data_IF_350384114857
#
_entry.id   IF_350384114857
#
_cell.length_a   1.000
_cell.length_b   1.000
_cell.length_c   1.000
_cell.angle_alpha   90.00
_cell.angle_beta   90.00
_cell.angle_gamma   90.00
#
_symmetry.space_group_name_H-M   'P 1'
#
loop_
_entity.id
_entity.type
_entity.pdbx_description
1 polymer ?
#
# COMPACT_ATOMS: atom_id res chain seq x y z
N UNK A 1 -30.30 18.97 16.79
CA UNK A 1 -29.33 19.88 16.79
C UNK A 1 -28.34 18.94 16.63
N UNK A 2 -27.63 18.53 18.06
CA UNK A 2 -26.95 17.70 18.72
C UNK A 2 -26.53 16.22 17.67
N UNK A 3 -28.05 15.68 17.34
CA UNK A 3 -27.84 15.06 16.00
C UNK A 3 -27.14 14.94 14.77
N UNK A 4 -27.03 16.12 14.35
CA UNK A 4 -26.50 16.71 13.30
C UNK A 4 -24.80 16.31 13.30
N UNK A 5 -24.47 17.17 15.19
CA UNK A 5 -23.12 17.02 14.89
C UNK A 5 -22.40 15.28 14.83
N UNK A 6 -23.37 14.80 15.78
CA UNK A 6 -22.78 13.28 16.08
C UNK A 6 -23.18 12.34 14.52
N UNK A 7 -23.79 12.73 13.72
CA UNK A 7 -23.93 12.41 12.24
C UNK A 7 -22.74 12.45 11.55
N UNK A 8 -22.06 13.86 11.36
CA UNK A 8 -20.86 13.85 10.91
C UNK A 8 -19.69 13.65 12.05
N UNK A 9 -19.42 13.35 13.37
CA UNK A 9 -18.30 12.53 13.60
C UNK A 9 -18.99 10.77 13.27
N UNK A 10 -20.23 9.94 13.18
CA UNK A 10 -19.95 9.27 12.81
C UNK A 10 -19.84 8.98 11.33
N UNK A 11 -20.19 9.94 10.54
CA UNK A 11 -19.31 9.73 9.06
C UNK A 11 -17.62 9.29 8.62
N UNK A 12 -17.35 10.41 10.18
CA UNK A 12 -15.56 10.71 10.08
C UNK A 12 -15.18 9.26 10.59
N UNK A 13 -16.07 8.77 11.52
CA UNK A 13 -15.74 7.51 12.13
C UNK A 13 -15.24 6.00 11.03
N UNK A 14 -16.62 6.61 10.20
CA UNK A 14 -16.54 4.93 9.51
C UNK A 14 -15.57 5.44 8.34
N UNK A 15 -14.90 6.86 7.84
CA UNK A 15 -14.38 7.28 6.80
C UNK A 15 -12.94 6.78 7.63
N UNK A 16 -12.62 6.50 8.89
CA UNK A 16 -11.32 6.19 9.57
C UNK A 16 -11.02 4.60 9.61
N UNK A 17 -12.06 3.95 9.81
CA UNK A 17 -12.43 3.06 10.06
C UNK A 17 -12.50 1.63 8.54
N UNK A 18 -13.20 2.67 7.56
CA UNK A 18 -12.77 1.94 6.23
C UNK A 18 -11.92 1.76 5.86
N UNK A 19 -11.05 0.91 5.65
CA UNK A 19 -10.09 0.49 4.66
C UNK A 19 -9.99 0.80 3.36
N UNK A 20 -8.99 1.56 2.78
CA UNK A 20 -8.51 2.10 1.60
C UNK A 20 -7.51 1.05 0.59
N UNK A 21 -7.56 0.11 0.03
CA UNK A 21 -6.53 -0.44 -0.30
C UNK A 21 -5.72 0.21 -1.94
N UNK A 22 -4.71 -0.13 -2.06
CA UNK A 22 -4.10 0.17 -3.45
C UNK A 22 -3.37 -1.16 -3.92
N UNK A 23 -4.02 -1.44 -4.92
CA UNK A 23 -3.69 -2.78 -5.70
C UNK A 23 -2.22 -2.06 -6.63
N UNK A 24 -1.39 -2.37 -6.28
CA UNK A 24 0.18 -1.83 -7.44
C UNK A 24 0.67 -2.98 -8.00
N UNK A 25 1.46 -2.68 -9.23
CA UNK A 25 2.51 -2.96 -9.92
C UNK A 25 2.79 -2.29 -10.53
N UNK A 26 4.39 -2.66 -10.50
CA UNK A 26 5.76 -2.13 -10.18
C UNK A 26 6.60 -2.63 -11.11
N UNK A 27 7.09 -1.68 -12.35
CA UNK A 27 7.89 -2.08 -13.48
C UNK A 27 8.88 -1.96 -13.59
N UNK A 28 9.98 -2.19 -13.99
CA UNK A 28 11.72 -1.88 -13.99
C UNK A 28 12.52 -2.54 -13.75
N UNK A 29 13.82 -2.08 -13.08
CA UNK A 29 14.49 -3.03 -12.33
C UNK A 29 14.47 -3.08 -10.55
N UNK A 30 13.12 -4.55 -10.69
CA UNK A 30 12.54 -4.41 -9.42
C UNK A 30 12.63 -5.49 -8.66
N UNK A 31 13.19 -6.77 -9.45
CA UNK A 31 13.94 -8.12 -8.78
C UNK A 31 14.67 -8.17 -8.50
N UNK A 32 15.44 -8.86 -7.44
CA UNK A 32 16.96 -9.05 -7.48
C UNK A 32 17.64 -7.62 -6.84
N UNK A 33 16.84 -6.66 -6.46
CA UNK A 33 17.80 -5.06 -5.88
C UNK A 33 17.00 -5.39 -4.13
N UNK A 34 16.13 -6.18 -3.59
CA UNK A 34 15.81 -5.82 -2.19
C UNK A 34 14.48 -5.33 -1.97
N UNK A 35 13.82 -5.21 -3.23
CA UNK A 35 12.60 -4.60 -3.41
C UNK A 35 11.63 -4.88 -2.43
N UNK A 36 11.57 -6.33 -2.26
CA UNK A 36 10.38 -6.79 -1.06
C UNK A 36 10.76 -6.52 0.13
N UNK A 37 11.69 -6.30 0.44
CA UNK A 37 12.23 -5.95 1.81
C UNK A 37 12.09 -4.42 1.88
N UNK A 38 12.55 -3.66 0.85
CA UNK A 38 12.46 -2.58 1.23
C UNK A 38 10.65 -2.19 1.39
N UNK A 39 9.76 -2.54 0.60
CA UNK A 39 8.34 -2.73 0.99
C UNK A 39 7.87 -3.13 2.21
N UNK A 40 8.35 -3.89 2.89
CA UNK A 40 8.13 -4.31 4.20
C UNK A 40 8.47 -3.49 5.17
N UNK A 41 9.93 -2.92 5.10
CA UNK A 41 10.33 -1.90 5.85
C UNK A 41 9.57 -0.66 5.36
N UNK A 42 9.37 -0.05 4.73
CA UNK A 42 8.50 0.97 4.57
C UNK A 42 7.32 0.98 5.04
N UNK A 43 6.23 -0.39 4.44
CA UNK A 43 5.01 -0.24 5.12
C UNK A 43 4.70 -0.28 6.72
N UNK A 44 5.98 -0.97 7.18
CA UNK A 44 6.13 -0.82 8.80
C UNK A 44 6.23 0.74 9.13
N UNK A 45 7.22 1.61 7.96
CA UNK A 45 7.31 2.41 8.81
C UNK A 45 5.96 3.56 8.58
N UNK A 46 5.29 3.40 7.28
CA UNK A 46 4.24 4.68 6.61
C UNK A 46 2.83 3.97 7.65
N UNK A 47 3.05 2.74 8.51
CA UNK A 47 1.53 2.29 8.35
C UNK A 47 0.85 1.66 7.76
N UNK A 48 0.98 1.06 6.70
CA UNK A 48 0.30 0.49 6.20
C UNK A 48 0.48 -1.40 5.64
N UNK A 49 -0.76 -2.05 5.35
CA UNK A 49 -0.89 -3.71 5.56
C UNK A 49 -0.88 -3.77 4.77
N UNK A 50 -0.88 -4.85 4.06
CA UNK A 50 -1.07 -5.93 2.97
C UNK A 50 0.14 -6.63 2.71
N UNK A 51 0.39 -6.59 1.27
CA UNK A 51 1.29 -7.83 1.10
C UNK A 51 2.17 -7.28 -0.15
N UNK A 52 3.39 -7.90 -0.30
CA UNK A 52 4.46 -7.62 -1.77
C UNK A 52 4.78 -8.90 -2.19
N UNK A 53 5.16 -9.05 -3.65
CA UNK A 53 5.68 -10.12 -4.19
C UNK A 53 6.29 -10.11 -5.32
N UNK A 54 7.35 -10.89 -6.02
CA UNK A 54 7.66 -10.87 -7.57
C UNK A 54 6.30 -11.35 -8.26
N UNK A 55 6.44 -10.78 -9.29
CA UNK A 55 5.56 -12.20 -10.56
C UNK A 55 6.63 -12.48 -11.52
N UNK A 56 6.32 -13.65 -12.07
CA UNK A 56 7.31 -14.35 -12.98
C UNK A 56 7.71 -13.22 -14.23
N UNK A 57 6.70 -12.27 -14.69
CA UNK A 57 6.99 -11.84 -15.47
C UNK A 57 8.18 -10.19 -15.48
N UNK A 58 8.40 -10.67 -14.33
CA UNK A 58 9.24 -9.63 -13.79
C UNK A 58 8.76 -8.23 -13.27
N UNK A 59 7.60 -7.59 -12.78
CA UNK A 59 6.98 -6.81 -12.23
C UNK A 59 7.34 -7.12 -10.77
N UNK A 60 7.03 -6.35 -9.83
CA UNK A 60 6.62 -6.19 -8.75
C UNK A 60 5.20 -6.15 -8.09
N UNK A 61 4.21 -6.82 -7.39
CA UNK A 61 2.54 -6.70 -7.62
C UNK A 61 2.79 -6.73 -5.50
N UNK A 62 1.61 -5.62 -5.34
CA UNK A 62 1.67 -5.56 -4.10
C UNK A 62 -0.04 -5.07 -3.43
N UNK A 63 -0.62 -4.96 -2.25
CA UNK A 63 -1.29 -4.34 -1.82
C UNK A 63 -1.13 -3.58 -0.57
N UNK A 64 -1.63 -1.93 -1.04
CA UNK A 64 -1.15 -0.96 0.76
C UNK A 64 -2.45 -0.91 1.32
N UNK A 65 -2.81 -1.00 2.22
CA UNK A 65 -4.23 -1.13 3.01
C UNK A 65 -4.27 -0.29 4.35
N UNK A 66 -4.75 0.99 4.09
CA UNK A 66 -4.52 2.01 5.28
C UNK A 66 -5.17 2.88 4.75
N UNK A 67 -4.75 3.86 5.45
CA UNK A 67 -5.33 5.26 5.02
C UNK A 67 -4.95 5.86 4.38
N UNK A 68 -5.58 6.66 2.95
CA UNK A 68 -5.29 7.32 2.64
C UNK A 68 -3.92 7.96 1.89
N UNK A 69 -3.36 8.89 3.16
CA UNK A 69 -2.57 9.28 2.97
C UNK A 69 -1.10 8.62 3.70
N UNK A 70 -1.30 7.49 4.21
CA UNK A 70 -0.03 6.43 4.45
C UNK A 70 -0.14 5.63 3.28
N UNK A 71 -1.59 5.24 2.42
CA UNK A 71 -0.79 4.65 0.87
C UNK A 71 -0.53 5.60 -0.04
N UNK A 72 -0.29 6.99 0.14
CA UNK A 72 0.15 7.73 -1.15
C UNK A 72 1.84 8.14 -0.48
N UNK A 73 2.05 7.86 0.73
CA UNK A 73 3.36 8.47 1.05
C UNK A 73 4.10 6.60 0.85
N UNK A 74 3.31 5.52 0.58
CA UNK A 74 4.02 4.22 0.62
C UNK A 74 4.17 4.64 -0.98
N UNK A 75 3.25 4.75 -1.94
CA UNK A 75 3.69 4.66 -3.18
C UNK A 75 4.59 5.56 -3.45
N UNK A 76 4.71 6.63 -2.77
CA UNK A 76 5.67 7.87 -3.29
C UNK A 76 7.33 6.50 -2.81
N UNK A 77 7.51 6.35 -1.73
CA UNK A 77 8.30 5.67 -1.54
C UNK A 77 8.94 4.55 -2.16
N UNK A 78 8.18 4.01 -3.04
CA UNK A 78 8.22 2.79 -3.63
C UNK A 78 8.83 3.44 -5.18
N UNK A 79 8.02 4.80 -6.03
CA UNK A 79 8.73 5.35 -7.05
C UNK A 79 9.84 5.33 -6.77
N UNK A 80 10.73 6.03 -5.49
CA UNK A 80 12.43 6.03 -5.25
C UNK A 80 13.44 4.37 -5.50
N UNK A 81 12.21 3.38 -4.64
CA UNK A 81 13.02 2.53 -4.53
C UNK A 81 13.64 1.84 -4.04
N UNK A 82 14.33 0.71 -3.55
CA UNK A 82 15.92 1.00 -2.86
C UNK A 82 17.01 1.30 -3.87
N UNK A 83 18.47 1.95 -3.31
CA UNK A 83 18.77 2.29 -4.38
C UNK A 83 19.60 1.59 -5.33
N UNK A 84 19.70 0.32 -5.29
CA UNK A 84 19.74 -0.71 -6.90
C UNK A 84 18.38 -0.66 -8.19
N UNK A 85 17.14 -0.04 -7.16
CA UNK A 85 16.54 -0.32 -8.10
C UNK A 85 16.12 0.79 -9.29
N UNK A 86 15.43 0.67 -9.98
CA UNK A 86 15.06 1.85 -11.22
C UNK A 86 13.56 1.46 -11.18
N UNK A 87 12.84 2.59 -11.17
CA UNK A 87 11.45 2.34 -11.15
C UNK A 87 10.99 2.83 -12.24
N UNK A 88 10.60 2.40 -13.63
CA UNK A 88 10.20 2.74 -15.00
C UNK A 88 8.39 3.49 -14.78
N UNK A 89 7.54 2.42 -14.18
CA UNK A 89 6.23 2.81 -14.50
C UNK A 89 5.32 2.24 -12.72
N UNK A 90 4.45 2.70 -12.35
CA UNK A 90 3.80 2.13 -11.22
C UNK A 90 2.20 2.38 -11.39
N UNK A 91 1.43 1.30 -11.35
CA UNK A 91 0.10 1.39 -11.73
C UNK A 91 -0.20 0.92 -10.74
N UNK A 92 -1.43 2.12 -10.11
CA UNK A 92 -2.21 1.75 -8.86
C UNK A 92 -3.61 1.80 -9.17
N UNK A 93 -4.77 0.72 -8.39
CA UNK A 93 -5.80 0.78 -8.39
C UNK A 93 -6.59 1.28 -6.98
N UNK A 94 -6.96 1.89 -7.02
CA UNK A 94 -7.89 2.39 -5.22
C UNK A 94 -9.26 1.89 -5.13
N UNK A 95 -9.16 1.01 -4.35
CA UNK A 95 -10.75 0.65 -3.87
C UNK A 95 -10.62 0.43 -2.30
N UNK A 96 -12.19 -0.01 -2.11
CA UNK A 96 -12.34 -0.30 -0.54
C UNK A 96 -11.78 -1.51 -0.40
N UNK A 97 -11.42 -2.14 0.81
CA UNK A 97 -10.60 -3.43 1.33
C UNK A 97 -11.71 -4.17 1.84
N UNK A 98 -12.40 -5.01 1.38
CA UNK A 98 -12.93 -6.16 2.24
C UNK A 98 -12.07 -7.09 2.95
N UNK A 99 -10.84 -6.41 3.07
CA UNK A 99 -9.98 -7.46 3.86
C UNK A 99 -9.52 -6.93 4.89
N UNK A 100 -9.01 -7.67 6.07
CA UNK A 100 -8.59 -7.21 7.30
C UNK A 100 -7.00 -7.11 7.33
N UNK A 101 -6.39 -7.02 6.83
CA UNK A 101 -5.31 -7.30 7.03
C UNK A 101 -4.38 -6.80 8.35
N UNK A 102 -3.58 -7.29 8.77
CA UNK A 102 -3.08 -7.39 10.44
C UNK A 102 -1.94 -7.21 10.63
N UNK A 103 -0.75 -6.85 8.92
CA UNK A 103 0.43 -6.70 9.12
C UNK A 103 0.79 -6.80 7.75
N UNK A 104 1.90 -6.42 7.47
CA UNK A 104 2.66 -6.42 6.10
C UNK A 104 3.30 -7.43 5.88
N UNK A 105 3.04 -8.34 4.86
CA UNK A 105 3.79 -9.82 4.13
C UNK A 105 4.89 -9.73 3.37
N UNK A 106 6.04 -10.21 3.16
CA UNK A 106 6.45 -10.92 1.88
C UNK A 106 6.20 -11.74 1.73
N UNK A 107 5.22 -11.98 -0.50
CA UNK A 107 5.30 -13.43 -0.36
C UNK A 107 6.18 -13.89 -1.60
N UNK A 108 6.18 -15.19 -1.23
CA UNK A 108 7.50 -15.21 -2.59
C UNK A 108 6.57 -16.31 -3.21
N UNK A 109 5.32 -16.56 -3.49
CA UNK A 109 4.53 -17.21 -4.18
C UNK A 109 2.94 -16.25 -4.83
#
# INVERSE_FOLDING_TARGET
MTNQLRVNDLIKSIDISIMQQAHVFIEGRVQGVGFRHFAKVNAEEVGVFGWVKNLPDGRVEAVFAGPMDHIREMVNRCEQGPGASRVDNIDVAVEESDEDYEEFEVRYH
#
